data_IF_565050843218
#
_entry.id   IF_565050843218
#
_cell.length_a   1.000
_cell.length_b   1.000
_cell.length_c   1.000
_cell.angle_alpha   90.00
_cell.angle_beta   90.00
_cell.angle_gamma   90.00
#
_symmetry.space_group_name_H-M   'P 1'
#
loop_
_entity.id
_entity.type
_entity.pdbx_description
1 polymer ?
#
# COMPACT_ATOMS: atom_id res chain seq x y z
N UNK A 1 4.75 -12.79 -7.34
CA UNK A 1 4.38 -11.57 -7.06
C UNK A 1 6.08 -10.88 -7.02
N UNK A 2 6.79 -10.36 -7.81
CA UNK A 2 7.96 -9.44 -8.09
C UNK A 2 7.89 -8.01 -7.04
N UNK A 3 8.86 -7.92 -6.12
CA UNK A 3 8.42 -6.18 -5.67
C UNK A 3 9.30 -4.99 -5.77
N UNK A 4 8.84 -3.92 -6.35
CA UNK A 4 9.48 -2.87 -6.96
C UNK A 4 9.97 -2.26 -5.37
N UNK A 5 11.29 -1.78 -5.42
CA UNK A 5 11.55 -0.42 -4.19
C UNK A 5 11.23 0.58 -4.77
N UNK A 6 10.53 1.45 -3.91
CA UNK A 6 9.98 2.88 -4.36
C UNK A 6 11.42 3.82 -3.92
N UNK A 7 12.21 3.64 -4.66
CA UNK A 7 12.93 5.01 -4.71
C UNK A 7 12.25 6.43 -5.42
N UNK A 8 11.80 6.86 -4.26
CA UNK A 8 11.29 8.11 -4.47
C UNK A 8 12.34 9.51 -4.92
N UNK A 9 13.08 9.43 -5.70
CA UNK A 9 13.99 9.93 -6.55
C UNK A 9 13.22 11.43 -6.75
N UNK A 10 13.68 12.42 -6.29
CA UNK A 10 13.04 13.92 -7.02
C UNK A 10 14.00 14.60 -8.34
N UNK A 11 14.25 13.52 -9.05
CA UNK A 11 15.08 14.23 -10.30
C UNK A 11 14.44 14.55 -11.46
N UNK A 12 12.76 14.27 -11.46
CA UNK A 12 12.25 15.26 -12.58
C UNK A 12 11.77 16.91 -12.03
N UNK A 13 12.42 16.78 -10.77
CA UNK A 13 11.97 18.42 -10.17
C UNK A 13 13.11 19.66 -10.61
N UNK A 14 14.26 18.52 -10.82
CA UNK A 14 15.81 20.31 -11.00
C UNK A 14 14.67 20.84 -12.36
N UNK A 15 14.66 19.99 -13.27
CA UNK A 15 14.08 20.99 -14.84
C UNK A 15 12.93 21.58 -15.08
N UNK A 16 11.82 21.11 -13.78
CA UNK A 16 10.96 22.09 -13.54
C UNK A 16 10.88 23.50 -12.39
N UNK A 17 11.95 23.18 -11.85
CA UNK A 17 12.23 24.17 -11.36
C UNK A 17 12.82 25.41 -11.81
N UNK A 18 14.10 24.72 -13.24
CA UNK A 18 14.27 26.05 -14.46
C UNK A 18 13.52 26.91 -15.12
N UNK A 19 12.48 25.69 -15.01
CA UNK A 19 11.32 26.13 -15.37
C UNK A 19 10.39 27.48 -15.00
N UNK A 20 9.93 27.04 -13.92
CA UNK A 20 9.55 27.78 -12.70
C UNK A 20 10.49 28.96 -12.16
N UNK A 21 12.04 29.13 -12.33
CA UNK A 21 12.51 30.19 -12.66
C UNK A 21 12.68 31.56 -13.38
N UNK A 22 12.15 30.90 -14.09
CA UNK A 22 12.02 31.89 -15.77
C UNK A 22 10.72 32.77 -15.41
N UNK A 23 9.79 32.02 -15.24
CA UNK A 23 7.95 32.21 -15.47
C UNK A 23 7.50 32.86 -14.05
N UNK A 24 8.33 33.50 -13.05
CA UNK A 24 8.16 34.90 -12.50
C UNK A 24 6.69 35.24 -11.80
N UNK A 25 6.67 34.15 -10.37
CA UNK A 25 5.56 34.35 -9.70
C UNK A 25 6.17 33.86 -8.61
N UNK A 26 6.70 35.30 -7.37
CA UNK A 26 6.44 35.59 -6.03
C UNK A 26 7.35 35.15 -5.04
N UNK A 27 8.27 35.41 -4.12
CA UNK A 27 9.02 35.35 -3.62
C UNK A 27 9.19 34.47 -2.12
N UNK A 28 7.49 34.42 -1.93
CA UNK A 28 7.31 33.59 -0.88
C UNK A 28 7.77 32.03 -0.89
N UNK A 29 7.51 31.92 -2.19
CA UNK A 29 8.16 30.03 -2.18
C UNK A 29 9.97 30.10 -2.25
N UNK A 30 10.30 30.97 -2.51
CA UNK A 30 12.11 31.29 -1.89
C UNK A 30 12.33 31.10 -0.81
N UNK A 31 11.83 31.69 0.30
CA UNK A 31 11.83 31.64 1.39
C UNK A 31 11.63 30.67 2.45
N UNK A 32 10.39 29.79 1.72
CA UNK A 32 10.70 28.51 2.67
C UNK A 32 11.46 27.56 2.25
N UNK A 33 11.90 27.82 1.16
CA UNK A 33 13.35 26.67 0.45
C UNK A 33 14.52 26.87 0.66
N UNK A 34 14.82 28.35 1.42
CA UNK A 34 16.19 29.06 1.74
C UNK A 34 16.16 29.07 3.42
N UNK A 35 14.91 28.87 3.87
CA UNK A 35 15.14 28.95 6.03
C UNK A 35 13.96 28.59 6.25
N UNK A 36 13.48 27.94 5.64
CA UNK A 36 12.65 26.49 6.23
C UNK A 36 13.81 25.86 7.11
N UNK A 37 13.62 24.99 8.09
CA UNK A 37 14.75 24.28 8.57
C UNK A 37 15.44 23.34 7.90
N UNK A 38 17.08 23.60 7.87
CA UNK A 38 17.69 22.85 7.06
C UNK A 38 17.96 21.85 7.79
N UNK A 39 16.89 20.40 7.81
CA UNK A 39 17.14 18.91 7.94
C UNK A 39 15.63 18.75 7.70
N UNK A 40 15.83 17.71 6.84
CA UNK A 40 14.32 16.92 6.55
C UNK A 40 14.55 16.01 7.66
N UNK A 41 14.08 15.74 9.12
CA UNK A 41 13.98 14.81 10.15
C UNK A 41 13.67 13.34 9.93
N UNK A 42 13.75 13.17 8.25
CA UNK A 42 13.15 11.95 8.04
C UNK A 42 14.22 11.01 7.52
N UNK A 43 14.99 10.35 9.11
CA UNK A 43 15.56 9.05 9.07
C UNK A 43 14.63 8.08 8.87
N UNK A 44 13.74 7.96 7.76
CA UNK A 44 13.17 6.73 8.21
C UNK A 44 13.39 5.56 7.11
N UNK A 45 14.48 5.41 6.87
CA UNK A 45 15.62 4.62 6.39
C UNK A 45 15.61 3.46 7.23
N UNK A 46 14.87 2.10 7.03
CA UNK A 46 14.73 1.52 8.04
C UNK A 46 14.59 0.03 7.45
N UNK A 47 15.27 -0.73 7.46
CA UNK A 47 14.58 -2.61 7.35
C UNK A 47 13.37 -2.77 7.86
N UNK A 48 11.70 -3.23 7.27
CA UNK A 48 10.46 -3.52 7.63
C UNK A 48 11.02 -4.16 9.31
N UNK A 49 10.41 -4.11 10.52
CA UNK A 49 10.58 -5.03 11.09
C UNK A 49 10.23 -6.31 11.10
N UNK A 50 10.52 -7.47 11.74
CA UNK A 50 10.10 -9.13 12.29
C UNK A 50 8.49 -8.90 12.23
N UNK A 51 7.64 -8.69 11.44
CA UNK A 51 6.30 -8.76 11.69
C UNK A 51 5.52 -9.03 10.42
N UNK A 52 4.62 -9.62 10.42
CA UNK A 52 4.07 -10.16 8.86
C UNK A 52 2.37 -10.05 9.62
N UNK A 53 1.35 -9.35 8.79
CA UNK A 53 0.60 -9.25 9.03
C UNK A 53 -0.73 -9.65 8.01
N UNK A 54 -2.07 -10.43 8.46
CA UNK A 54 -2.80 -10.25 7.30
C UNK A 54 -3.92 -10.20 7.61
N UNK A 55 -4.64 -9.85 7.26
CA UNK A 55 -6.07 -9.36 7.59
C UNK A 55 -7.50 -10.92 7.33
N UNK A 56 -8.37 -11.18 8.28
CA UNK A 56 -9.23 -11.92 7.73
C UNK A 56 -10.54 -11.68 8.99
N UNK A 57 -11.70 -11.52 7.88
CA UNK A 57 -13.21 -11.00 9.00
C UNK A 57 -13.02 -11.28 10.13
N UNK A 58 -14.07 -10.79 10.56
CA UNK A 58 -14.19 -11.53 12.30
C UNK A 58 -14.88 -12.82 12.32
N UNK A 59 -14.47 -13.72 11.71
CA UNK A 59 -15.00 -15.06 11.65
C UNK A 59 -14.54 -16.33 13.30
N UNK A 60 -13.55 -15.90 13.99
CA UNK A 60 -12.74 -16.44 14.92
C UNK A 60 -11.86 -17.44 14.61
N UNK A 61 -11.40 -17.32 13.31
CA UNK A 61 -10.29 -18.72 12.64
C UNK A 61 -10.31 -18.46 11.27
N UNK A 62 -9.18 -18.48 10.73
CA UNK A 62 -8.81 -18.38 9.31
C UNK A 62 -9.99 -19.45 8.13
N UNK A 63 -10.50 -18.88 7.47
CA UNK A 63 -11.20 -20.17 5.96
C UNK A 63 -10.53 -21.14 6.46
N UNK A 64 -11.01 -22.35 6.00
CA UNK A 64 -9.78 -23.38 5.65
C UNK A 64 -9.14 -23.50 4.11
N UNK A 65 -9.63 -22.92 3.27
CA UNK A 65 -9.04 -22.68 2.01
C UNK A 65 -8.19 -21.39 1.88
N UNK A 66 -7.78 -20.65 3.24
CA UNK A 66 -6.68 -19.75 3.27
C UNK A 66 -5.75 -19.94 4.15
N UNK A 67 -5.82 -21.32 5.24
CA UNK A 67 -4.98 -21.86 5.95
C UNK A 67 -3.26 -22.05 5.51
N UNK A 68 -3.56 -22.66 4.05
CA UNK A 68 -2.23 -22.87 3.70
C UNK A 68 -1.38 -21.85 3.23
N UNK A 69 -1.84 -20.68 2.64
CA UNK A 69 -1.48 -19.52 2.40
C UNK A 69 -0.67 -18.55 4.05
N UNK A 70 -1.80 -18.77 4.85
CA UNK A 70 -1.25 -17.98 6.12
C UNK A 70 -0.18 -19.29 6.96
N UNK A 71 0.29 -20.43 6.78
CA UNK A 71 1.14 -21.68 7.01
C UNK A 71 1.64 -21.45 6.38
N UNK A 72 2.02 -20.69 4.59
CA UNK A 72 3.50 -20.66 4.31
C UNK A 72 4.19 -19.26 4.71
N UNK A 73 3.46 -18.30 5.25
CA UNK A 73 4.50 -17.07 5.87
C UNK A 73 5.06 -17.63 7.52
N UNK A 74 4.36 -18.40 8.11
CA UNK A 74 4.83 -18.78 9.30
C UNK A 74 6.07 -19.67 9.01
N UNK A 75 5.87 -20.51 8.36
CA UNK A 75 6.98 -21.51 8.00
C UNK A 75 8.22 -20.86 7.18
N UNK A 76 7.71 -19.59 5.89
CA UNK A 76 8.84 -19.36 5.31
C UNK A 76 9.30 -18.51 6.57
N UNK A 77 8.90 -17.78 7.19
CA UNK A 77 9.12 -16.54 8.09
C UNK A 77 9.25 -16.77 9.30
N UNK A 78 9.92 -17.70 10.15
CA UNK A 78 9.73 -18.50 11.38
C UNK A 78 10.59 -17.57 12.60
N UNK A 79 11.36 -16.21 12.40
CA UNK A 79 11.69 -15.15 12.85
C UNK A 79 10.85 -14.24 12.97
N UNK A 80 9.99 -14.11 12.55
CA UNK A 80 9.09 -12.92 12.31
C UNK A 80 7.48 -13.43 13.40
N UNK A 81 7.59 -12.05 13.86
CA UNK A 81 5.66 -12.49 14.52
C UNK A 81 4.39 -12.29 13.31
N UNK A 82 3.61 -13.25 13.57
CA UNK A 82 2.56 -13.12 13.19
C UNK A 82 1.27 -12.62 13.45
N UNK A 83 0.98 -11.90 12.92
CA UNK A 83 -0.66 -10.78 13.37
C UNK A 83 -1.56 -11.04 12.38
N UNK A 84 -2.48 -12.00 12.92
CA UNK A 84 -4.01 -11.90 11.97
C UNK A 84 -4.78 -10.88 12.47
N UNK A 85 -5.20 -9.99 11.81
CA UNK A 85 -5.74 -8.65 12.20
C UNK A 85 -7.34 -8.62 11.50
N UNK A 86 -8.15 -8.58 12.33
CA UNK A 86 -9.65 -8.63 12.57
C UNK A 86 -10.46 -7.55 11.95
N UNK A 87 -11.89 -7.22 11.25
CA UNK A 87 -12.27 -6.04 11.03
C UNK A 87 -11.88 -5.10 12.79
N UNK A 88 -12.78 -5.48 13.37
CA UNK A 88 -12.45 -4.93 14.79
C UNK A 88 -11.41 -4.34 15.39
N UNK A 89 -10.50 -5.26 15.47
CA UNK A 89 -8.84 -5.16 15.46
C UNK A 89 -8.85 -3.86 15.00
N UNK A 90 -8.76 -4.06 13.70
CA UNK A 90 -8.35 -2.43 13.04
C UNK A 90 -9.31 -1.54 13.40
N UNK A 91 -10.34 -1.72 13.65
CA UNK A 91 -11.37 -0.58 13.56
C UNK A 91 -10.82 0.53 15.10
N UNK A 92 -10.20 -0.37 16.20
CA UNK A 92 -9.40 -0.35 17.23
C UNK A 92 -8.26 0.42 17.28
N UNK A 93 -7.57 0.09 16.31
CA UNK A 93 -6.19 0.41 15.96
C UNK A 93 -6.33 2.39 15.37
N UNK A 94 -7.64 2.29 14.42
CA UNK A 94 -7.90 3.47 13.87
C UNK A 94 -8.39 4.52 14.91
N UNK A 95 -9.09 4.20 15.45
CA UNK A 95 -9.85 4.49 16.52
C UNK A 95 -8.81 4.98 17.77
N UNK A 96 -7.48 4.24 18.14
CA UNK A 96 -6.97 4.87 18.92
C UNK A 96 -5.30 5.45 18.59
N UNK A 97 -4.96 5.25 17.65
CA UNK A 97 -4.09 6.17 16.70
C UNK A 97 -4.30 6.96 15.87
N UNK A 98 -5.39 6.95 15.01
CA UNK A 98 -5.87 7.95 13.79
C UNK A 98 -7.17 8.56 13.96
N UNK A 99 -7.45 8.59 15.08
CA UNK A 99 -9.01 9.10 15.18
C UNK A 99 -9.66 9.77 14.44
N UNK A 100 -9.08 11.16 13.39
CA UNK A 100 -9.76 11.62 12.29
C UNK A 100 -9.90 10.34 10.75
N UNK A 101 -8.92 9.07 11.03
CA UNK A 101 -8.79 8.38 10.03
C UNK A 101 -10.35 7.26 10.32
N UNK A 102 -10.47 6.88 11.49
CA UNK A 102 -11.69 6.51 12.03
C UNK A 102 -13.01 6.80 11.61
N UNK A 103 -13.03 8.26 11.81
CA UNK A 103 -14.25 8.85 11.63
C UNK A 103 -14.23 9.33 9.92
N UNK A 104 -13.44 9.63 8.72
CA UNK A 104 -13.43 9.82 7.76
C UNK A 104 -13.82 8.08 6.76
N UNK A 105 -12.86 7.34 7.46
CA UNK A 105 -13.47 5.72 6.72
C UNK A 105 -14.72 5.18 7.18
N UNK A 106 -15.26 5.66 8.58
CA UNK A 106 -16.75 5.37 8.45
C UNK A 106 -17.89 6.06 7.79
N UNK A 107 -17.44 7.29 7.76
CA UNK A 107 -18.61 8.09 6.79
C UNK A 107 -18.66 7.69 5.10
N UNK A 108 -17.13 7.23 4.96
CA UNK A 108 -17.14 7.61 3.23
C UNK A 108 -16.78 5.93 2.85
N UNK A 109 -16.40 4.73 3.50
CA UNK A 109 -16.54 3.80 2.66
C UNK A 109 -17.57 3.13 3.23
N UNK A 110 -17.62 2.29 2.06
CA UNK A 110 -19.81 1.38 1.97
C UNK A 110 -19.03 -0.56 2.06
N UNK A 111 -17.85 -0.78 2.12
CA UNK A 111 -17.81 -2.18 1.78
C UNK A 111 -16.61 -2.43 2.89
N UNK A 112 -16.73 -3.99 3.01
CA UNK A 112 -15.28 -4.44 4.71
C UNK A 112 -14.36 -4.57 3.19
N UNK A 113 -14.07 -4.61 2.12
CA UNK A 113 -13.22 -4.71 1.47
C UNK A 113 -12.21 -3.21 1.02
N UNK A 114 -13.45 -2.21 1.02
CA UNK A 114 -12.83 -0.99 0.63
C UNK A 114 -12.06 -0.47 2.14
N UNK A 115 -12.87 -0.90 3.36
CA UNK A 115 -12.25 -0.85 4.61
C UNK A 115 -10.89 -1.59 5.17
N UNK A 116 -10.21 -2.75 3.98
CA UNK A 116 -9.26 -3.48 4.25
C UNK A 116 -7.86 -3.05 3.54
N UNK A 117 -8.47 -2.49 2.12
CA UNK A 117 -7.59 -1.55 1.33
C UNK A 117 -7.14 -0.48 1.80
N UNK A 118 -7.70 0.50 2.82
CA UNK A 118 -7.27 1.97 3.36
C UNK A 118 -6.57 1.26 4.81
N UNK A 119 -6.72 0.42 5.62
CA UNK A 119 -6.66 -0.01 6.77
C UNK A 119 -5.32 -0.83 6.59
N UNK A 120 -4.92 -1.35 5.70
CA UNK A 120 -3.60 -1.79 5.50
C UNK A 120 -2.17 -0.76 5.62
N UNK A 121 -2.93 0.43 5.05
CA UNK A 121 -1.78 1.54 5.00
C UNK A 121 -1.58 1.88 6.27
N UNK A 122 -2.27 2.37 6.90
CA UNK A 122 -2.47 2.60 8.34
C UNK A 122 -2.05 1.66 9.01
N UNK A 123 -2.06 0.52 9.06
CA UNK A 123 -1.03 -0.65 9.96
C UNK A 123 0.00 -0.66 9.44
N UNK A 124 0.58 -0.77 8.58
CA UNK A 124 2.10 -0.49 8.19
C UNK A 124 2.57 0.81 8.09
N UNK A 125 1.96 2.30 8.17
CA UNK A 125 2.30 3.24 8.91
C UNK A 125 2.55 3.47 10.30
N UNK A 126 1.86 2.71 11.04
CA UNK A 126 1.87 2.23 13.07
C UNK A 126 2.93 1.24 13.19
N UNK A 127 2.55 0.02 12.49
CA UNK A 127 4.25 -1.10 12.72
C UNK A 127 5.28 -0.96 11.77
N UNK A 128 5.03 -0.92 10.89
CA UNK A 128 5.70 -1.09 9.65
C UNK A 128 5.56 -2.65 9.41
N UNK A 129 6.85 -3.47 8.72
CA UNK A 129 6.33 -4.66 9.09
C UNK A 129 5.84 -5.57 7.55
N UNK A 130 5.86 -6.43 7.34
CA UNK A 130 4.95 -7.05 5.98
C UNK A 130 3.79 -7.43 5.98
N UNK A 131 2.99 -6.39 4.86
CA UNK A 131 1.50 -6.93 4.63
C UNK A 131 1.39 -7.50 3.84
N UNK A 132 0.47 -8.87 3.69
CA UNK A 132 0.40 -9.53 2.48
C UNK A 132 -1.42 -10.11 2.81
N UNK A 133 -2.25 -9.83 1.38
CA UNK A 133 -3.51 -10.57 1.97
C UNK A 133 -3.79 -11.84 2.06
N UNK A 134 -4.83 -12.39 2.86
CA UNK A 134 -4.69 -13.96 3.18
C UNK A 134 -4.42 -14.69 1.60
N UNK A 135 -5.06 -14.69 0.79
CA UNK A 135 -4.69 -15.11 -0.36
C UNK A 135 -3.33 -15.38 -0.84
N UNK A 136 -2.59 -14.46 -0.32
CA UNK A 136 -0.85 -14.38 -1.22
C UNK A 136 -0.25 -15.72 0.04
N UNK A 137 0.74 -16.35 -0.66
CA UNK A 137 1.80 -17.39 -0.91
C UNK A 137 3.04 -16.83 -0.04
N UNK A 138 3.56 -17.14 0.47
CA UNK A 138 4.73 -16.64 0.58
C UNK A 138 5.83 -17.55 -0.20
N UNK A 139 6.63 -17.99 -1.24
CA UNK A 139 7.44 -18.64 -1.47
C UNK A 139 8.71 -18.67 -1.01
N UNK A 140 9.29 -17.19 -0.38
CA UNK A 140 10.63 -17.16 -0.02
C UNK A 140 9.94 -16.75 1.19
N UNK A 141 11.56 -16.62 2.04
CA UNK A 141 11.82 -15.35 2.53
C UNK A 141 12.06 -13.84 2.17
N UNK A 142 11.23 -13.49 2.85
CA UNK A 142 11.47 -11.28 1.95
C UNK A 142 12.77 -10.78 2.59
N UNK A 143 13.25 -10.93 3.75
CA UNK A 143 14.01 -9.93 4.31
C UNK A 143 15.42 -9.96 3.17
N UNK A 144 15.88 -11.37 2.99
CA UNK A 144 16.80 -11.21 2.46
C UNK A 144 16.97 -11.29 0.89
N UNK A 145 15.75 -11.05 0.34
CA UNK A 145 15.64 -10.60 -0.78
C UNK A 145 15.51 -9.02 -0.89
N UNK A 146 14.89 -8.43 0.13
CA UNK A 146 14.60 -7.10 0.22
C UNK A 146 16.33 -6.13 0.62
N UNK A 147 17.11 -7.32 1.31
CA UNK A 147 18.24 -6.78 1.75
C UNK A 147 19.21 -6.90 -0.17
N UNK A 148 19.07 -7.66 -0.47
CA UNK A 148 19.71 -7.67 -2.17
C UNK A 148 19.08 -6.99 -3.12
N UNK A 149 17.64 -5.96 -3.15
CA UNK A 149 17.03 -5.30 -3.53
C UNK A 149 17.96 -4.26 -3.21
N UNK A 150 17.57 -3.86 -2.10
CA UNK A 150 18.80 -2.18 -1.30
C UNK A 150 20.29 -2.13 -1.99
N UNK A 151 21.09 -3.63 -2.15
CA UNK A 151 22.08 -3.33 -2.38
C UNK A 151 22.17 -3.01 -3.92
N UNK A 152 21.23 -3.85 -4.78
CA UNK A 152 21.73 -4.00 -6.10
C UNK A 152 21.45 -1.98 -6.41
N UNK A 153 20.48 -1.30 -5.62
CA UNK A 153 19.90 -0.41 -5.94
C UNK A 153 20.98 0.90 -4.98
N UNK A 154 21.86 0.48 -4.52
CA UNK A 154 22.93 1.32 -3.36
C UNK A 154 21.90 2.23 -2.43
N UNK A 155 21.29 2.09 -1.61
CA UNK A 155 19.96 2.06 -1.53
C UNK A 155 18.52 1.77 -0.51
N UNK A 156 18.32 1.64 1.12
CA UNK A 156 18.02 0.64 1.36
C UNK A 156 16.35 2.05 1.53
N UNK A 157 15.16 1.91 0.33
CA UNK A 157 14.29 2.60 0.41
C UNK A 157 13.58 2.14 1.84
N UNK A 158 13.62 1.53 2.41
CA UNK A 158 12.69 1.08 3.86
C UNK A 158 11.17 1.08 3.34
N UNK A 159 10.77 0.97 2.40
CA UNK A 159 9.43 0.37 1.58
C UNK A 159 9.06 0.14 0.52
N UNK A 160 8.56 -1.22 0.60
CA UNK A 160 8.44 -1.93 -1.04
C UNK A 160 6.99 -2.26 -1.11
N UNK A 161 6.40 -2.25 -2.71
CA UNK A 161 5.09 -2.84 -2.85
C UNK A 161 5.64 -4.16 -3.90
N UNK A 162 4.27 -4.94 -3.86
CA UNK A 162 3.90 -5.51 -4.92
C UNK A 162 4.25 -4.51 -6.59
N UNK A 163 4.66 -5.45 -7.44
CA UNK A 163 4.05 -5.45 -8.56
C UNK A 163 2.38 -6.45 -9.10
N UNK A 164 1.55 -5.29 -9.67
CA UNK A 164 0.28 -6.37 -9.86
C UNK A 164 1.09 -7.27 -11.44
N UNK A 165 0.70 -8.53 -11.48
CA UNK A 165 0.08 -8.93 -12.79
C UNK A 165 0.71 -7.97 -13.90
N UNK A 166 1.15 -8.31 -14.73
CA UNK A 166 1.19 -7.77 -16.31
C UNK A 166 -0.06 -7.78 -16.77
N UNK A 167 -0.56 -9.05 -16.75
CA UNK A 167 -1.91 -8.63 -17.67
C UNK A 167 -3.00 -7.81 -16.57
N UNK A 168 -3.04 -7.64 -15.60
CA UNK A 168 -3.85 -7.14 -14.75
C UNK A 168 -3.42 -5.58 -15.02
N UNK A 169 -2.20 -5.02 -15.21
CA UNK A 169 -2.04 -3.60 -15.20
C UNK A 169 -2.27 -3.37 -16.74
N UNK A 170 -1.80 -4.33 -17.75
CA UNK A 170 -2.62 -4.19 -19.06
C UNK A 170 -3.76 -3.76 -19.65
N UNK A 171 -4.48 -5.18 -19.25
CA UNK A 171 -6.11 -5.41 -19.72
C UNK A 171 -6.96 -4.88 -18.75
N UNK A 172 -6.69 -4.54 -17.33
CA UNK A 172 -8.07 -3.64 -16.68
C UNK A 172 -7.37 -2.19 -16.48
N UNK A 173 -6.20 -1.75 -16.64
CA UNK A 173 -5.94 -0.46 -16.61
C UNK A 173 -6.01 0.06 -17.85
N UNK A 174 -4.82 -0.42 -18.62
CA UNK A 174 -4.19 0.25 -19.48
C UNK A 174 -2.93 0.76 -19.57
N UNK A 175 -2.70 -0.06 -18.32
CA UNK A 175 -1.08 0.67 -17.81
C UNK A 175 0.27 -0.38 -17.98
N UNK A 176 0.89 -0.10 -18.68
CA UNK A 176 2.67 -0.58 -18.63
C UNK A 176 3.10 -1.61 -17.40
N UNK A 177 2.75 -1.25 -16.09
CA UNK A 177 2.89 -1.58 -14.79
C UNK A 177 1.78 -1.33 -13.47
N UNK A 178 1.59 -1.62 -12.94
CA UNK A 178 0.77 -1.01 -11.68
C UNK A 178 1.05 -1.74 -10.37
N UNK A 179 1.62 -0.67 -9.44
CA UNK A 179 1.70 -1.36 -7.97
C UNK A 179 1.10 -1.77 -7.31
N UNK A 180 1.02 -2.53 -6.78
CA UNK A 180 -0.19 -3.53 -6.13
C UNK A 180 -0.03 -3.38 -4.38
N UNK A 181 -1.10 -3.30 -3.81
CA UNK A 181 -1.16 -3.25 -2.31
C UNK A 181 -1.52 -4.54 -1.57
N UNK A 182 -1.28 -5.84 -2.58
CA UNK A 182 -1.31 -7.23 -2.00
C UNK A 182 -0.59 -7.30 -0.87
N UNK A 183 0.61 -7.18 -1.62
CA UNK A 183 1.77 -7.24 -0.98
C UNK A 183 3.07 -6.07 -0.31
N UNK A 184 3.15 -6.01 0.63
CA UNK A 184 3.89 -4.55 0.66
C UNK A 184 4.72 -5.00 2.09
N UNK A 185 5.86 -4.09 1.91
CA UNK A 185 7.23 -3.89 3.04
C UNK A 185 7.30 -2.79 3.62
N UNK A 186 7.00 -2.35 4.32
CA UNK A 186 7.82 -1.01 4.79
C UNK A 186 8.09 -0.86 6.11
N UNK A 187 9.27 0.40 6.62
CA UNK A 187 9.44 0.99 8.35
C UNK A 187 7.85 1.13 8.78
N UNK A 188 7.90 1.24 10.12
CA UNK A 188 7.35 2.45 10.60
C UNK A 188 7.36 3.98 10.47
N UNK A 189 6.34 4.54 10.18
CA UNK A 189 6.12 6.25 9.94
C UNK A 189 6.54 6.33 8.51
N UNK A 190 6.93 5.07 7.68
CA UNK A 190 7.58 5.93 6.36
C UNK A 190 6.85 7.17 5.44
N UNK A 191 7.34 7.94 4.86
CA UNK A 191 6.83 8.89 4.27
C UNK A 191 5.95 8.29 3.14
N UNK A 192 6.12 7.66 2.42
CA UNK A 192 5.56 7.16 1.31
C UNK A 192 3.81 6.88 1.99
N UNK A 193 4.10 5.92 2.89
CA UNK A 193 2.61 5.27 3.92
C UNK A 193 2.21 7.34 3.86
N UNK A 194 3.13 7.94 5.02
CA UNK A 194 2.41 8.55 5.42
C UNK A 194 1.49 9.46 3.93
N UNK A 195 2.46 10.13 3.06
CA UNK A 195 2.02 10.50 1.59
C UNK A 195 0.44 9.72 0.71
N UNK A 196 0.42 8.51 1.55
CA UNK A 196 -0.92 7.69 0.79
C UNK A 196 -1.93 7.93 1.69
N UNK A 197 -1.61 7.75 3.46
CA UNK A 197 -2.97 7.90 4.35
C UNK A 197 -3.23 9.54 3.98
N UNK A 198 -2.29 10.57 3.92
CA UNK A 198 -3.12 11.81 3.70
C UNK A 198 -3.73 11.96 2.65
N UNK A 199 -3.45 11.37 1.14
CA UNK A 199 -4.47 11.43 0.24
C UNK A 199 -5.61 10.92 0.13
N UNK A 200 -5.62 10.02 1.03
CA UNK A 200 -6.67 8.81 1.05
C UNK A 200 -8.25 9.27 1.01
N UNK A 201 -8.20 10.18 1.78
CA UNK A 201 -9.59 11.30 2.15
C UNK A 201 -10.31 11.47 1.24
N UNK A 202 -9.56 12.50 0.32
CA UNK A 202 -9.77 13.34 -0.62
C UNK A 202 -9.94 12.11 -2.68
N UNK A 203 -9.33 11.11 -1.68
CA UNK A 203 -9.54 10.49 -3.19
C UNK A 203 -10.84 9.78 -3.06
N UNK A 204 -11.28 9.27 -1.51
CA UNK A 204 -12.86 8.70 -1.72
C UNK A 204 -13.41 9.45 -1.71
N UNK A 205 -13.31 10.90 -1.13
CA UNK A 205 -14.41 11.80 -0.87
C UNK A 205 -14.92 12.41 -2.58
N UNK A 206 -13.92 12.29 -3.55
CA UNK A 206 -14.36 12.17 -4.62
C UNK A 206 -14.83 11.48 -5.10
N UNK A 207 -14.28 10.44 -5.50
CA UNK A 207 -15.56 9.18 -5.89
C UNK A 207 -16.41 9.23 -5.44
N UNK A 208 -16.62 9.27 -3.86
CA UNK A 208 -18.19 9.25 -3.42
C UNK A 208 -19.35 10.48 -3.53
N UNK A 209 -18.72 11.56 -3.63
CA UNK A 209 -19.25 12.63 -5.12
C UNK A 209 -20.05 12.56 -6.20
N UNK A 210 -18.76 12.21 -7.21
CA UNK A 210 -19.31 11.41 -8.08
C UNK A 210 -20.50 10.43 -8.26
N UNK A 211 -22.22 11.00 -8.13
CA UNK A 211 -23.11 10.12 -8.11
C UNK A 211 -23.35 8.74 -8.76
N UNK A 212 -24.17 8.34 -8.52
CA UNK A 212 -24.43 6.70 -9.38
C UNK A 212 -25.30 6.58 -10.69
N UNK A 213 -24.33 6.64 -11.74
CA UNK A 213 -24.96 6.33 -13.34
C UNK A 213 -23.82 6.34 -13.42
N UNK A 214 -22.96 7.16 -13.42
CA UNK A 214 -21.87 7.53 -14.71
C UNK A 214 -20.51 6.68 -14.42
N UNK A 215 -20.07 6.35 -14.84
CA UNK A 215 -18.73 5.34 -14.47
C UNK A 215 -18.09 4.82 -13.82
N UNK A 216 -18.68 3.50 -13.00
CA UNK A 216 -18.36 2.66 -12.55
C UNK A 216 -16.78 1.45 -13.39
N UNK A 217 -16.77 2.06 -14.60
CA UNK A 217 -16.02 1.45 -15.65
C UNK A 217 -15.06 2.20 -16.45
N UNK A 218 -14.71 3.80 -15.57
CA UNK A 218 -13.40 3.99 -15.77
C UNK A 218 -12.63 4.71 -14.59
N UNK A 219 -13.14 4.71 -13.59
CA UNK A 219 -12.46 5.56 -12.42
C UNK A 219 -12.25 4.14 -11.67
N UNK A 220 -11.44 3.34 -11.97
CA UNK A 220 -10.83 2.10 -11.48
C UNK A 220 -10.75 1.91 -9.64
N UNK A 221 -11.75 1.75 -9.33
CA UNK A 221 -11.43 1.47 -7.42
C UNK A 221 -10.88 0.54 -6.84
N UNK A 222 -9.74 0.79 -6.00
CA UNK A 222 -9.57 -0.28 -5.33
C UNK A 222 -10.43 -1.77 -5.36
N UNK A 223 -10.26 -2.64 -5.57
CA UNK A 223 -10.98 -3.32 -5.72
C UNK A 223 -12.22 -3.53 -6.17
N UNK A 224 -13.10 -3.04 -6.79
CA UNK A 224 -14.38 -3.07 -8.24
C UNK A 224 -14.43 -3.98 -9.02
N UNK A 225 -13.17 -4.40 -9.50
CA UNK A 225 -12.92 -5.52 -10.57
C UNK A 225 -12.60 -6.34 -10.46
N UNK A 226 -12.37 -6.63 -8.87
CA UNK A 226 -11.62 -8.16 -8.75
C UNK A 226 -12.59 -9.59 -8.44
N UNK A 227 -13.65 -9.42 -8.43
CA UNK A 227 -14.78 -10.64 -8.64
C UNK A 227 -15.96 -10.35 -9.22
N UNK A 228 -16.07 -9.20 -9.77
CA UNK A 228 -17.36 -9.31 -10.86
C UNK A 228 -17.62 -9.76 -12.10
N UNK A 229 -16.74 -10.62 -12.45
CA UNK A 229 -16.95 -11.13 -13.64
C UNK A 229 -17.90 -12.54 -13.46
N UNK A 230 -19.15 -12.95 -13.81
CA UNK A 230 -19.76 -13.87 -13.62
C UNK A 230 -18.38 -14.94 -13.87
N UNK A 231 -18.78 -16.02 -13.12
CA UNK A 231 -18.26 -17.56 -13.06
C UNK A 231 -18.54 -18.56 -14.63
N UNK A 232 -17.73 -17.61 -15.38
CA UNK A 232 -17.86 -18.52 -16.83
C UNK A 232 -16.10 -19.48 -16.53
N UNK A 233 -16.37 -21.08 -16.56
CA UNK A 233 -15.62 -22.04 -16.74
C UNK A 233 -14.31 -21.96 -17.06
N UNK A 234 -13.12 -21.07 -16.67
CA UNK A 234 -11.76 -20.88 -17.05
C UNK A 234 -11.04 -22.34 -16.74
N UNK A 235 -10.54 -22.88 -18.01
CA UNK A 235 -9.84 -24.49 -17.82
C UNK A 235 -8.74 -24.44 -17.09
N UNK A 236 -8.42 -25.70 -16.38
CA UNK A 236 -7.00 -25.89 -15.04
C UNK A 236 -6.35 -25.16 -16.42
N UNK A 237 -4.98 -24.69 -16.22
CA UNK A 237 -3.86 -24.24 -16.29
C UNK A 237 -2.88 -25.57 -15.36
N UNK A 238 -2.37 -26.26 -15.76
CA UNK A 238 -1.36 -26.96 -15.05
C UNK A 238 0.18 -26.32 -15.57
N UNK A 239 0.76 -26.09 -14.35
CA UNK A 239 2.13 -25.95 -14.86
C UNK A 239 2.87 -25.14 -13.27
#
# INVERSE_FOLDING_TARGET
>A
MRLTCLQWRRRNSQQQLLWALLTGASALLTLVVLFGPLQSPFRYWGRPPPLVHQMCSDLGSIPRQYRPYAESWLTSHPRHRYLLWTDSGLRRLLARHYPEAANWTRRLLRSRLEFSDVARYYLLLHYGGIYADLDVRARRQLPAYLDSLANRKSAACGCYLGQEPVAHAVLLFGLPWLPSNALMACSPGHSFLRFVTDLLPLYVSRRASALPGEGESRLGGFGANKYTGELGRLPACDC
#
